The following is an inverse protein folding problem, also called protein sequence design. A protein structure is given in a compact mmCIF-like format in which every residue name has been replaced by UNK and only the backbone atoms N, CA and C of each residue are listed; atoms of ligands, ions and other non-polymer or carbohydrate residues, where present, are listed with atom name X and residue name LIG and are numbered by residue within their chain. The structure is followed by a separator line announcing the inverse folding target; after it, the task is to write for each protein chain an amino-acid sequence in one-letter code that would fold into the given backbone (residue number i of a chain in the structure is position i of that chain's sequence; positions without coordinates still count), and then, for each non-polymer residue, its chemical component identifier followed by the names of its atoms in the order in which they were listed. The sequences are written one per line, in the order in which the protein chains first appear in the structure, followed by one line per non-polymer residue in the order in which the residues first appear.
data_IF_021536643840
#
_entry.id   IF_021536643840
#
_cell.length_a   1.000
_cell.length_b   1.000
_cell.length_c   1.000
_cell.angle_alpha   90.00
_cell.angle_beta   90.00
_cell.angle_gamma   90.00
#
_symmetry.space_group_name_H-M   'P 1'
#
loop_
_entity.id
_entity.type
_entity.pdbx_description
1 polymer ?
#
# COMPACT_ATOMS: atom_id res chain seq x y z
N UNK A 1 48.66 23.09 48.88
CA UNK A 1 47.89 21.97 49.85
C UNK A 1 46.68 21.22 49.31
N UNK A 2 47.13 19.88 48.58
CA UNK A 2 46.43 19.26 47.82
C UNK A 2 44.99 18.94 48.81
N UNK A 3 43.83 18.91 48.35
CA UNK A 3 42.63 18.52 48.48
C UNK A 3 42.47 16.93 48.27
N UNK A 4 42.26 15.88 48.93
CA UNK A 4 42.62 13.94 48.60
C UNK A 4 40.83 14.04 48.11
N UNK A 5 40.63 13.87 47.38
CA UNK A 5 38.98 13.24 46.86
C UNK A 5 38.77 11.99 47.63
N UNK A 6 38.25 11.82 48.63
CA UNK A 6 37.71 10.33 48.95
C UNK A 6 36.68 9.40 48.21
N UNK A 7 37.34 8.68 47.68
CA UNK A 7 36.72 7.69 47.03
C UNK A 7 36.08 6.76 47.97
N UNK A 8 34.64 7.15 47.51
CA UNK A 8 33.44 6.24 48.08
C UNK A 8 33.64 4.32 48.03
N UNK A 9 33.82 3.49 48.64
CA UNK A 9 33.73 2.12 48.78
C UNK A 9 32.56 1.72 48.58
N UNK A 10 32.13 1.05 47.92
CA UNK A 10 30.96 0.91 47.50
C UNK A 10 30.71 -0.90 47.91
N UNK A 11 30.33 -1.02 49.01
CA UNK A 11 30.31 -2.30 49.78
C UNK A 11 29.73 -3.42 48.84
N UNK A 12 29.98 -4.90 48.44
CA UNK A 12 29.16 -5.79 47.44
C UNK A 12 28.26 -5.54 48.69
N UNK A 13 27.44 -5.92 47.34
CA UNK A 13 25.81 -6.33 48.47
C UNK A 13 25.99 -7.68 48.59
N UNK A 14 25.35 -8.47 49.48
CA UNK A 14 25.24 -9.79 50.03
C UNK A 14 24.73 -10.56 48.88
N UNK A 15 25.14 -11.97 48.55
CA UNK A 15 24.22 -12.75 47.73
C UNK A 15 23.01 -13.33 47.87
N UNK A 16 22.61 -13.06 49.41
CA UNK A 16 20.98 -13.08 49.57
C UNK A 16 20.38 -11.71 48.93
N UNK A 17 20.80 -10.73 48.70
CA UNK A 17 20.13 -9.31 48.72
C UNK A 17 20.17 -9.27 47.28
N UNK A 18 21.22 -9.93 46.53
CA UNK A 18 21.46 -9.71 44.77
C UNK A 18 20.04 -11.52 44.30
N UNK A 19 20.19 -12.21 45.09
CA UNK A 19 19.05 -13.38 44.47
C UNK A 19 17.28 -12.78 44.87
N UNK A 20 17.22 -11.87 46.08
CA UNK A 20 15.82 -11.55 46.22
C UNK A 20 15.76 -9.96 45.02
N UNK A 21 16.44 -9.36 44.51
CA UNK A 21 16.64 -8.62 43.59
C UNK A 21 16.23 -9.20 42.03
N UNK A 22 16.57 -10.41 42.18
CA UNK A 22 16.67 -10.88 40.69
C UNK A 22 15.22 -11.36 40.85
N UNK A 23 15.36 -12.06 41.96
CA UNK A 23 13.58 -12.12 42.04
C UNK A 23 12.76 -11.29 41.14
N UNK A 24 12.80 -10.25 41.94
CA UNK A 24 11.92 -9.15 42.20
C UNK A 24 12.03 -8.90 41.00
N UNK A 25 12.76 -9.06 40.29
CA UNK A 25 13.31 -8.36 38.35
C UNK A 25 12.44 -9.84 37.35
N UNK A 26 12.13 -10.87 38.18
CA UNK A 26 11.66 -11.84 37.21
C UNK A 26 10.06 -11.68 37.36
N UNK A 27 9.50 -11.09 38.91
CA UNK A 27 8.20 -11.15 38.70
C UNK A 27 7.68 -9.74 37.73
N UNK A 28 8.73 -8.37 38.50
CA UNK A 28 8.06 -7.37 37.08
C UNK A 28 7.95 -7.73 36.04
N UNK A 29 9.32 -8.08 35.30
CA UNK A 29 8.90 -8.65 34.21
C UNK A 29 7.93 -9.99 33.49
N UNK A 30 7.45 -10.71 34.45
CA UNK A 30 6.70 -11.70 33.78
C UNK A 30 4.96 -10.77 33.98
N UNK A 31 5.25 -9.81 35.17
CA UNK A 31 4.24 -8.70 34.96
C UNK A 31 3.98 -8.02 34.02
N UNK A 32 5.09 -7.23 33.58
CA UNK A 32 4.92 -6.56 32.28
C UNK A 32 4.75 -7.12 30.88
N UNK A 33 5.08 -8.95 30.99
CA UNK A 33 4.61 -9.10 29.60
C UNK A 33 3.28 -9.97 29.76
N UNK A 34 2.45 -10.06 31.03
CA UNK A 34 1.45 -10.22 31.22
C UNK A 34 0.63 -8.95 30.44
N UNK A 35 0.99 -7.78 31.02
CA UNK A 35 0.46 -6.19 30.60
C UNK A 35 0.21 -6.15 29.10
N UNK A 36 1.07 -6.52 28.85
CA UNK A 36 1.45 -6.52 27.52
C UNK A 36 1.06 -7.28 26.40
N UNK A 37 0.55 -8.55 26.75
CA UNK A 37 -0.32 -9.69 25.78
C UNK A 37 -1.80 -9.52 25.69
N UNK A 38 -1.90 -8.91 24.34
CA UNK A 38 -3.13 -8.54 24.36
C UNK A 38 -3.58 -10.07 23.41
N UNK A 39 -4.73 -10.63 24.63
CA UNK A 39 -5.18 -11.79 24.50
C UNK A 39 -7.07 -11.35 23.09
N UNK A 40 -6.58 -11.81 22.36
CA UNK A 40 -7.47 -11.98 21.54
C UNK A 40 -8.49 -13.11 21.23
N UNK A 41 -9.97 -12.96 21.96
CA UNK A 41 -10.83 -14.17 21.69
C UNK A 41 -11.22 -14.78 19.94
N UNK A 42 -11.31 -15.96 19.69
CA UNK A 42 -11.99 -16.35 18.91
C UNK A 42 -13.45 -15.95 18.60
N UNK A 43 -13.64 -15.24 17.58
CA UNK A 43 -14.79 -14.92 17.14
C UNK A 43 -15.75 -13.17 17.64
N UNK A 44 -14.62 -12.59 18.45
CA UNK A 44 -14.02 -11.47 19.24
C UNK A 44 -13.60 -10.08 17.77
N UNK A 45 -14.71 -8.91 18.38
CA UNK A 45 -13.89 -7.72 17.30
C UNK A 45 -12.57 -7.84 16.93
N UNK A 46 -11.51 -8.17 17.65
CA UNK A 46 -10.28 -8.73 17.84
C UNK A 46 -9.77 -9.75 16.91
N UNK A 47 -10.54 -10.34 16.12
CA UNK A 47 -10.52 -11.77 15.61
C UNK A 47 -10.35 -11.34 13.99
N UNK A 48 -9.27 -11.76 13.58
CA UNK A 48 -9.24 -10.44 12.33
C UNK A 48 -8.71 -12.34 11.29
N UNK A 49 -9.43 -13.07 11.37
CA UNK A 49 -10.10 -14.33 10.91
C UNK A 49 -11.46 -14.12 10.51
N UNK A 50 -11.68 -13.13 10.87
CA UNK A 50 -13.11 -12.49 10.93
C UNK A 50 -13.20 -11.63 9.52
N UNK A 51 -12.18 -11.09 8.90
CA UNK A 51 -11.62 -9.76 8.52
C UNK A 51 -10.80 -10.50 7.25
N UNK A 52 -10.83 -11.62 6.98
CA UNK A 52 -10.60 -12.23 5.95
C UNK A 52 -10.82 -11.26 4.69
N UNK A 53 -9.48 -10.67 3.87
CA UNK A 53 -10.31 -9.99 2.97
C UNK A 53 -10.79 -11.26 1.45
N UNK A 54 -12.29 -10.03 0.98
CA UNK A 54 -12.78 -10.74 0.20
C UNK A 54 -12.52 -10.20 -0.47
N UNK A 55 -12.53 -10.73 -2.14
CA UNK A 55 -12.12 -10.35 -3.57
C UNK A 55 -13.07 -9.29 -3.82
N UNK A 56 -14.35 -10.53 -3.79
CA UNK A 56 -15.62 -10.12 -3.89
C UNK A 56 -16.39 -9.36 -3.62
N UNK A 57 -16.06 -8.72 -2.55
CA UNK A 57 -16.75 -7.55 -1.82
C UNK A 57 -15.98 -6.08 -2.13
N UNK A 58 -14.28 -6.42 -2.21
CA UNK A 58 -13.50 -5.47 -2.86
C UNK A 58 -13.13 -5.40 -4.13
N UNK A 59 -13.72 -6.53 -5.07
CA UNK A 59 -14.10 -5.73 -6.49
C UNK A 59 -15.49 -4.83 -6.29
N UNK A 60 -16.49 -5.07 -6.05
CA UNK A 60 -18.02 -4.62 -5.74
C UNK A 60 -17.64 -3.73 -5.21
N UNK A 61 -16.71 -2.68 -4.30
CA UNK A 61 -16.92 -1.83 -3.30
C UNK A 61 -15.61 -0.69 -4.77
N UNK A 62 -14.77 -1.43 -4.99
CA UNK A 62 -13.90 -0.63 -5.59
C UNK A 62 -14.03 -0.23 -7.24
N UNK A 63 -14.31 -1.33 -7.94
CA UNK A 63 -14.56 -1.31 -9.34
C UNK A 63 -15.01 0.26 -9.65
N UNK A 64 -16.34 0.63 -9.08
CA UNK A 64 -17.51 1.30 -9.28
C UNK A 64 -16.69 2.84 -9.07
N UNK A 65 -15.68 2.87 -8.25
CA UNK A 65 -14.90 4.10 -8.10
C UNK A 65 -13.45 4.37 -9.27
N UNK A 66 -13.07 2.90 -9.76
CA UNK A 66 -12.05 3.15 -10.84
C UNK A 66 -12.54 3.36 -11.51
N UNK A 67 -13.76 2.94 -12.26
CA UNK A 67 -14.67 3.12 -13.16
C UNK A 67 -15.20 4.82 -13.22
N UNK A 68 -15.53 5.43 -12.34
CA UNK A 68 -15.60 6.94 -12.18
C UNK A 68 -14.27 7.29 -12.74
N UNK A 69 -13.19 7.01 -11.80
CA UNK A 69 -11.92 7.99 -11.74
C UNK A 69 -11.15 7.62 -13.65
N UNK A 70 -11.55 6.30 -14.36
CA UNK A 70 -10.89 6.17 -15.63
C UNK A 70 -12.40 7.08 -16.81
N UNK A 71 -13.35 7.13 -16.27
CA UNK A 71 -14.08 8.11 -16.96
C UNK A 71 -13.94 9.49 -16.96
N UNK A 72 -13.93 9.59 -15.84
CA UNK A 72 -13.74 11.57 -15.56
C UNK A 72 -12.20 11.44 -16.72
N UNK A 73 -11.07 10.90 -16.13
CA UNK A 73 -9.78 11.34 -17.10
C UNK A 73 -10.06 10.81 -18.72
N UNK A 74 -10.94 10.13 -19.15
CA UNK A 74 -10.83 9.63 -20.45
C UNK A 74 -11.08 10.53 -21.11
N UNK A 75 -9.79 11.17 -21.93
CA UNK A 75 -9.64 12.24 -22.84
C UNK A 75 -10.16 11.58 -24.39
N UNK A 76 -10.22 12.29 -25.29
CA UNK A 76 -11.13 12.21 -26.50
C UNK A 76 -9.90 11.49 -27.36
N UNK A 77 -10.00 9.79 -27.89
CA UNK A 77 -8.92 9.18 -28.75
C UNK A 77 -8.63 9.84 -29.89
N UNK A 78 -8.91 10.90 -30.35
CA UNK A 78 -8.39 11.93 -31.36
C UNK A 78 -7.45 12.96 -31.08
N UNK A 79 -7.34 13.73 -29.72
CA UNK A 79 -7.28 14.06 -29.50
C UNK A 79 -5.88 13.65 -28.75
N UNK A 80 -6.06 12.40 -27.88
CA UNK A 80 -4.18 11.57 -27.10
C UNK A 80 -3.95 11.41 -28.46
N UNK A 81 -4.24 10.73 -29.47
CA UNK A 81 -4.09 10.11 -30.97
C UNK A 81 -3.01 11.02 -31.19
N UNK A 82 -3.29 12.69 -31.55
CA UNK A 82 -2.67 13.67 -32.35
C UNK A 82 -1.50 13.98 -31.12
N UNK A 83 -1.67 14.18 -29.70
CA UNK A 83 -0.77 14.33 -29.20
C UNK A 83 0.32 13.29 -28.87
N UNK A 84 -0.23 12.21 -29.03
CA UNK A 84 1.21 10.98 -28.85
C UNK A 84 2.12 10.96 -30.35
N UNK A 85 1.31 11.43 -31.46
CA UNK A 85 2.06 11.57 -33.05
C UNK A 85 3.25 12.66 -33.14
N UNK A 86 2.85 13.64 -31.72
CA UNK A 86 3.43 14.89 -31.58
C UNK A 86 4.38 14.70 -30.77
N UNK A 87 4.46 14.53 -29.35
CA UNK A 87 5.32 14.37 -28.44
C UNK A 87 4.89 12.93 -27.56
N UNK A 88 5.31 11.97 -27.89
CA UNK A 88 4.79 10.54 -27.39
C UNK A 88 5.02 11.52 -25.61
N UNK A 89 6.45 11.39 -25.30
CA UNK A 89 6.90 11.54 -23.63
C UNK A 89 6.14 12.98 -23.11
N UNK A 90 5.70 13.53 -23.91
CA UNK A 90 4.45 14.79 -23.31
C UNK A 90 3.26 14.51 -23.30
N UNK A 91 2.61 13.71 -24.15
CA UNK A 91 1.21 13.13 -24.24
C UNK A 91 1.34 11.74 -22.89
N UNK A 92 2.58 11.07 -22.67
CA UNK A 92 2.21 10.13 -21.34
C UNK A 92 2.24 10.90 -20.07
N UNK A 93 2.94 12.31 -19.97
CA UNK A 93 2.61 12.91 -19.31
C UNK A 93 1.53 13.54 -18.78
N UNK A 94 1.44 14.14 -19.77
CA UNK A 94 -0.24 15.01 -20.09
C UNK A 94 -1.40 13.49 -19.41
N UNK A 95 -1.63 12.54 -19.95
CA UNK A 95 -2.91 11.80 -20.13
C UNK A 95 -2.72 10.72 -19.41
N UNK A 96 -1.28 10.32 -19.34
CA UNK A 96 -0.83 9.02 -18.83
C UNK A 96 -1.04 8.93 -17.25
N UNK A 97 -1.76 7.65 -16.65
CA UNK A 97 -1.47 7.53 -15.18
C UNK A 97 0.10 6.69 -15.54
N UNK A 98 1.10 6.72 -14.20
CA UNK A 98 1.88 5.92 -14.08
C UNK A 98 1.50 4.39 -13.56
N UNK A 99 1.79 3.66 -14.32
CA UNK A 99 1.88 2.14 -13.94
C UNK A 99 3.25 1.39 -14.12
N UNK A 100 3.50 0.16 -13.89
CA UNK A 100 4.38 -0.85 -13.54
C UNK A 100 5.51 -1.21 -14.92
N UNK A 101 4.85 -1.18 -15.97
CA UNK A 101 5.46 -1.70 -17.52
C UNK A 101 5.50 0.02 -18.17
N UNK A 102 4.80 0.86 -17.92
CA UNK A 102 4.26 1.91 -18.53
C UNK A 102 3.54 2.78 -18.48
N UNK A 103 3.09 4.05 -18.67
CA UNK A 103 1.96 5.12 -18.63
C UNK A 103 0.55 4.19 -18.83
N UNK A 104 -0.27 4.14 -18.36
CA UNK A 104 -2.20 3.79 -18.89
C UNK A 104 -2.50 5.23 -19.24
N UNK A 105 -2.97 5.03 -20.25
CA UNK A 105 -4.37 6.24 -20.98
C UNK A 105 -5.55 5.76 -20.49
N UNK A 106 -6.30 6.39 -20.49
CA UNK A 106 -7.95 6.36 -20.78
C UNK A 106 -8.36 6.96 -21.95
N UNK A 107 -9.04 6.73 -22.36
CA UNK A 107 -9.73 7.59 -23.84
C UNK A 107 -11.33 7.03 -23.90
N UNK A 108 -11.85 7.63 -24.67
CA UNK A 108 -13.19 7.57 -24.63
C UNK A 108 -13.27 7.83 -26.16
N UNK A 109 -13.96 7.15 -26.90
CA UNK A 109 -14.08 6.93 -28.16
C UNK A 109 -14.91 6.30 -28.77
N UNK A 110 -16.13 6.71 -30.29
CA UNK A 110 -16.61 5.27 -30.70
C UNK A 110 -16.61 5.58 -32.55
N UNK A 111 -16.20 4.15 -32.54
CA UNK A 111 -15.80 3.45 -33.76
C UNK A 111 -17.10 2.40 -34.52
N UNK A 112 -16.40 2.11 -35.56
CA UNK A 112 -17.04 0.86 -36.07
C UNK A 112 -15.98 -0.39 -35.57
N UNK A 113 -16.54 -1.09 -35.28
CA UNK A 113 -15.90 -2.82 -34.35
C UNK A 113 -15.99 -3.17 -35.80
N UNK A 114 -14.75 -4.13 -35.96
CA UNK A 114 -14.02 -4.48 -37.09
C UNK A 114 -13.44 -5.95 -36.51
N UNK A 115 -12.96 -6.64 -37.36
CA UNK A 115 -12.61 -8.35 -36.65
C UNK A 115 -12.10 -8.38 -35.41
N UNK A 116 -12.47 -9.34 -34.56
CA UNK A 116 -12.30 -9.70 -33.28
C UNK A 116 -11.47 -10.81 -33.34
N UNK A 117 -10.22 -11.20 -33.11
CA UNK A 117 -9.48 -12.10 -32.57
C UNK A 117 -9.14 -12.53 -31.46
N UNK A 118 -9.25 -13.42 -30.71
CA UNK A 118 -9.05 -14.00 -29.38
C UNK A 118 -9.15 -12.92 -27.74
N UNK A 119 -10.73 -11.86 -28.45
CA UNK A 119 -11.04 -11.00 -27.51
C UNK A 119 -10.99 -9.44 -27.72
N UNK A 120 -9.62 -9.67 -28.54
CA UNK A 120 -9.30 -8.62 -29.41
C UNK A 120 -10.07 -8.17 -30.14
N UNK A 121 -10.55 -6.83 -30.15
CA UNK A 121 -11.35 -6.34 -31.43
C UNK A 121 -10.78 -5.31 -32.11
N UNK A 122 -10.56 -5.09 -33.26
CA UNK A 122 -9.74 -3.82 -34.10
C UNK A 122 -11.38 -2.80 -33.95
N UNK A 123 -11.23 -1.27 -33.38
CA UNK A 123 -12.08 -0.83 -33.76
C UNK A 123 -11.53 0.68 -34.61
N UNK A 124 -12.51 1.12 -35.34
CA UNK A 124 -11.88 1.82 -36.72
C UNK A 124 -12.71 3.17 -35.47
N UNK A 125 -11.95 3.88 -35.19
CA UNK A 125 -12.12 5.71 -34.80
C UNK A 125 -12.06 6.61 -35.96
N UNK A 126 -13.01 7.23 -36.55
CA UNK A 126 -12.36 8.48 -37.43
C UNK A 126 -11.75 9.29 -36.69
N UNK A 127 -10.82 9.84 -37.36
CA UNK A 127 -9.74 10.53 -37.00
C UNK A 127 -8.26 10.38 -36.21
N UNK A 128 -8.64 8.64 -35.68
CA UNK A 128 -7.35 8.14 -35.33
C UNK A 128 -6.52 7.35 -36.17
N UNK A 129 -5.15 7.74 -36.70
CA UNK A 129 -4.49 6.94 -37.50
C UNK A 129 -4.46 5.62 -37.71
N UNK A 130 -4.75 4.42 -38.24
CA UNK A 130 -4.11 3.10 -38.39
C UNK A 130 -2.71 3.07 -37.55
N UNK A 131 -2.01 3.85 -37.42
CA UNK A 131 -0.81 3.78 -36.25
C UNK A 131 -0.34 4.56 -35.76
N UNK A 132 -0.04 4.63 -34.65
CA UNK A 132 0.46 6.14 -33.75
C UNK A 132 1.75 5.98 -33.05
#
# INVERSE_FOLDING_TARGET
MSAKAATASTRPASPALRRALAGAAVVVLLGAMALDTKVVRIGSAGDVRSAVFSAADYGKSEFPKVQADVEARAADAVTVAAAIAKDRATAEKEYGVPAGVGPVISVKFTGVVGEGKSGIYKVAVEGVPDTL
#
